data_IF_359614835239
#
_entry.id   IF_359614835239
#
_cell.length_a   1.000
_cell.length_b   1.000
_cell.length_c   1.000
_cell.angle_alpha   90.00
_cell.angle_beta   90.00
_cell.angle_gamma   90.00
#
_symmetry.space_group_name_H-M   'P 1'
#
loop_
_entity.id
_entity.type
_entity.pdbx_description
1 polymer ?
#
# COMPACT_ATOMS: atom_id res chain seq x y z
N UNK A 1 -11.65 -20.58 22.04
CA UNK A 1 -11.08 -21.93 21.45
C UNK A 1 -9.65 -21.79 22.69
N UNK A 2 -8.68 -20.53 22.48
CA UNK A 2 -7.99 -20.21 23.73
C UNK A 2 -8.46 -20.83 25.16
N UNK A 3 -9.47 -19.62 25.49
CA UNK A 3 -9.89 -19.94 26.75
C UNK A 3 -10.04 -21.13 27.25
N UNK A 4 -10.98 -22.27 25.92
CA UNK A 4 -11.33 -23.29 26.66
C UNK A 4 -10.64 -24.58 26.58
N UNK A 5 -9.24 -23.97 25.82
CA UNK A 5 -7.67 -24.96 26.58
C UNK A 5 -8.04 -25.83 24.75
N UNK A 6 -8.37 -25.65 23.77
CA UNK A 6 -9.09 -26.30 23.13
C UNK A 6 -7.58 -26.77 21.54
N UNK A 7 -6.74 -25.34 21.94
CA UNK A 7 -5.50 -25.53 21.35
C UNK A 7 -4.01 -25.88 21.88
N UNK A 8 -3.55 -26.36 21.26
CA UNK A 8 -2.32 -26.13 22.25
C UNK A 8 -1.16 -25.17 22.25
N UNK A 9 -1.10 -23.98 21.50
CA UNK A 9 -0.32 -22.94 21.28
C UNK A 9 -1.40 -21.90 20.93
N UNK A 10 -1.29 -20.33 21.46
CA UNK A 10 -2.08 -19.54 21.28
C UNK A 10 -1.61 -19.01 19.93
N UNK A 11 -1.87 -19.47 19.15
CA UNK A 11 -1.55 -18.96 17.48
C UNK A 11 -2.11 -19.48 16.47
N UNK A 12 -2.39 -18.96 15.20
CA UNK A 12 -2.74 -19.71 14.25
C UNK A 12 -2.40 -19.12 12.88
N UNK A 13 -1.99 -20.18 11.88
CA UNK A 13 -1.30 -19.48 10.74
C UNK A 13 -2.09 -20.10 9.14
N UNK A 14 -1.65 -19.15 8.01
CA UNK A 14 -2.30 -19.84 7.08
C UNK A 14 -1.12 -19.95 6.02
N UNK A 15 -1.26 -21.12 5.26
CA UNK A 15 -0.72 -21.56 4.31
C UNK A 15 -1.57 -21.19 3.01
N UNK A 16 -1.92 -20.37 2.14
CA UNK A 16 -2.75 -19.95 0.72
C UNK A 16 -1.99 -21.00 -0.47
N UNK A 17 -2.73 -21.79 -1.24
CA UNK A 17 -1.86 -22.50 -2.08
C UNK A 17 -2.08 -21.33 -3.72
N UNK A 18 -0.75 -21.09 -4.15
CA UNK A 18 -1.42 -20.00 -5.23
C UNK A 18 -1.06 -20.74 -6.51
N UNK A 19 -1.01 -22.03 -6.80
CA UNK A 19 -0.78 -22.98 -7.87
C UNK A 19 -2.07 -23.40 -8.15
N UNK A 20 -2.93 -22.72 -8.84
CA UNK A 20 -3.92 -23.19 -9.40
C UNK A 20 -4.66 -24.07 -10.29
N UNK A 21 -3.28 -24.78 -10.83
CA UNK A 21 -3.17 -25.90 -12.14
C UNK A 21 -2.85 -27.28 -10.76
N UNK A 22 -2.14 -27.17 -9.77
CA UNK A 22 -2.10 -27.95 -8.88
C UNK A 22 -3.86 -28.69 -8.97
N UNK A 23 -4.13 -30.11 -9.09
CA UNK A 23 -5.43 -30.75 -8.61
C UNK A 23 -5.04 -31.09 -6.70
N UNK A 24 -4.71 -30.32 -6.36
CA UNK A 24 -4.31 -30.45 -4.86
C UNK A 24 -5.21 -29.53 -4.00
N UNK A 25 -4.58 -29.17 -2.28
CA UNK A 25 -5.51 -28.36 -1.71
C UNK A 25 -5.22 -26.82 -1.84
N UNK A 26 -6.37 -26.42 -2.13
CA UNK A 26 -6.07 -24.74 -2.08
C UNK A 26 -5.34 -23.49 -1.01
N UNK A 27 -5.35 -24.90 -0.06
CA UNK A 27 -5.10 -23.68 1.43
C UNK A 27 -5.32 -24.23 2.30
N UNK A 28 -4.57 -24.12 3.70
CA UNK A 28 -4.84 -24.41 5.11
C UNK A 28 -4.61 -23.44 5.91
N UNK A 29 -5.67 -23.44 7.04
CA UNK A 29 -5.74 -22.76 8.22
C UNK A 29 -5.19 -23.64 9.25
N UNK A 30 -4.33 -23.66 10.36
CA UNK A 30 -4.44 -24.03 11.63
C UNK A 30 -4.48 -23.72 12.85
N UNK A 31 -4.99 -24.05 13.55
CA UNK A 31 -5.66 -23.45 14.76
C UNK A 31 -4.86 -24.00 15.77
N UNK A 32 -3.60 -23.08 16.62
CA UNK A 32 -3.14 -24.24 17.68
C UNK A 32 -1.91 -24.61 17.40
N UNK A 33 -1.38 -24.34 16.06
CA UNK A 33 0.41 -24.31 15.57
C UNK A 33 0.37 -24.09 14.31
N UNK A 34 1.77 -24.32 13.66
CA UNK A 34 1.95 -23.89 12.03
C UNK A 34 2.25 -25.39 11.96
N UNK A 35 2.15 -25.98 10.22
CA UNK A 35 3.02 -26.96 9.65
C UNK A 35 4.19 -26.55 8.82
N UNK A 36 5.59 -27.22 9.61
CA UNK A 36 6.55 -26.70 9.07
C UNK A 36 6.80 -27.38 7.14
N UNK A 37 6.11 -27.73 6.81
CA UNK A 37 5.96 -28.13 5.33
C UNK A 37 5.62 -27.16 4.60
N UNK A 38 4.79 -26.03 5.19
CA UNK A 38 4.06 -25.22 4.47
C UNK A 38 4.89 -23.66 4.16
N UNK A 39 6.21 -23.85 4.61
CA UNK A 39 7.30 -22.87 4.53
C UNK A 39 8.33 -23.41 4.67
N UNK A 40 9.23 -22.24 4.38
CA UNK A 40 11.01 -22.37 3.99
C UNK A 40 11.72 -21.37 4.69
N UNK A 41 12.58 -21.78 5.54
CA UNK A 41 13.08 -21.03 6.31
C UNK A 41 12.70 -20.40 7.73
N UNK A 42 12.69 -19.03 7.98
CA UNK A 42 12.39 -18.78 9.59
C UNK A 42 11.31 -17.59 9.09
N UNK A 43 10.11 -17.30 9.79
CA UNK A 43 9.61 -15.99 9.97
C UNK A 43 10.04 -15.00 10.32
N UNK A 44 9.96 -13.94 10.18
CA UNK A 44 10.25 -12.44 10.06
C UNK A 44 9.13 -11.93 11.27
N UNK A 45 9.47 -12.33 12.21
CA UNK A 45 7.83 -11.70 13.65
C UNK A 45 8.20 -10.05 13.82
N UNK A 46 7.04 -9.51 13.86
CA UNK A 46 6.63 -7.85 13.48
C UNK A 46 5.63 -7.93 14.82
N UNK A 47 5.67 -7.19 15.80
CA UNK A 47 4.97 -6.76 16.85
C UNK A 47 3.53 -6.22 16.82
N UNK A 48 2.37 -6.66 16.94
CA UNK A 48 1.54 -5.70 16.78
C UNK A 48 1.25 -4.41 17.82
N UNK A 49 0.82 -3.39 16.66
CA UNK A 49 0.91 -1.95 17.29
C UNK A 49 -0.41 -1.55 17.71
N UNK A 50 -1.61 -1.74 17.31
CA UNK A 50 -3.24 -1.72 17.57
C UNK A 50 -3.59 -2.77 18.06
N UNK A 51 -4.21 -3.23 18.61
CA UNK A 51 -4.90 -4.01 19.32
C UNK A 51 -6.60 -3.88 18.83
N UNK A 52 -7.02 -4.93 18.18
CA UNK A 52 -8.37 -4.75 17.06
C UNK A 52 -7.94 -4.74 15.61
N UNK A 53 -6.85 -5.12 15.44
CA UNK A 53 -6.53 -5.71 13.96
C UNK A 53 -5.19 -6.52 14.09
N UNK A 54 -5.01 -6.61 13.30
CA UNK A 54 -3.68 -7.89 13.22
C UNK A 54 -2.52 -6.89 12.17
N UNK A 55 -2.66 -5.51 13.16
CA UNK A 55 -1.78 -4.19 12.16
C UNK A 55 -0.27 -4.43 13.17
N UNK A 56 0.81 -4.41 12.30
CA UNK A 56 1.80 -3.58 12.37
C UNK A 56 2.60 -2.92 11.72
N UNK A 57 3.79 -2.39 11.93
CA UNK A 57 4.73 -1.57 11.72
C UNK A 57 5.57 -2.30 10.48
N UNK A 58 5.34 -1.49 9.58
CA UNK A 58 5.82 -1.88 7.80
C UNK A 58 7.03 -0.53 7.98
N UNK A 59 8.00 -1.00 7.05
CA UNK A 59 9.07 0.41 6.21
C UNK A 59 8.59 0.55 5.05
N UNK A 60 9.42 0.79 4.26
CA UNK A 60 9.09 1.28 2.55
C UNK A 60 8.89 0.22 1.95
N UNK A 61 7.99 0.38 0.60
CA UNK A 61 7.61 0.25 -0.16
C UNK A 61 8.62 -0.01 -1.74
N UNK A 62 9.20 -0.60 -2.12
CA UNK A 62 10.21 -0.47 -3.24
C UNK A 62 9.54 -0.71 -4.66
N UNK A 63 9.86 -0.55 -5.69
CA UNK A 63 9.35 -1.01 -7.09
C UNK A 63 10.85 -1.33 -7.82
N UNK A 64 11.09 -2.15 -8.35
CA UNK A 64 12.25 -2.52 -9.25
C UNK A 64 13.38 -1.95 -8.49
N UNK A 65 13.54 -2.64 -6.76
CA UNK A 65 14.67 -1.72 -6.04
C UNK A 65 15.04 -0.17 -5.48
N UNK A 66 13.69 0.54 -6.45
CA UNK A 66 13.79 2.03 -5.46
C UNK A 66 12.73 2.08 -4.50
N UNK A 67 12.90 2.85 -3.87
CA UNK A 67 12.43 3.34 -3.23
C UNK A 67 10.89 4.20 -3.55
N UNK A 68 9.76 3.92 -2.60
CA UNK A 68 8.27 4.81 -3.85
C UNK A 68 8.41 6.37 -2.69
N UNK A 69 9.66 6.48 -1.46
CA UNK A 69 9.44 7.36 -0.61
C UNK A 69 8.31 7.55 0.00
N UNK A 70 7.58 7.33 -0.22
CA UNK A 70 6.03 7.88 0.81
C UNK A 70 6.29 6.70 2.06
N UNK A 71 6.40 5.55 1.66
CA UNK A 71 6.33 4.61 3.14
C UNK A 71 7.70 4.74 3.83
N UNK A 72 8.51 5.69 3.04
CA UNK A 72 10.06 5.35 3.73
C UNK A 72 10.31 5.54 5.67
N UNK A 73 9.76 6.76 5.64
CA UNK A 73 9.52 7.00 7.41
C UNK A 73 8.38 6.16 8.03
N UNK A 74 8.10 4.70 7.55
CA UNK A 74 7.27 4.31 7.83
C UNK A 74 5.63 4.05 7.43
N UNK A 75 5.04 3.12 6.96
CA UNK A 75 3.52 3.24 7.09
C UNK A 75 2.98 1.80 8.25
N UNK A 76 1.84 1.81 8.51
CA UNK A 76 0.95 0.84 9.02
C UNK A 76 0.59 -0.56 8.29
N UNK A 77 0.71 -1.59 8.39
CA UNK A 77 0.10 -2.74 7.70
C UNK A 77 -0.99 -3.60 8.37
N UNK A 78 -1.73 -4.11 7.54
CA UNK A 78 -2.64 -5.43 8.45
C UNK A 78 -2.60 -6.68 7.29
N UNK A 79 -2.49 -7.57 8.13
CA UNK A 79 -2.32 -8.74 7.18
C UNK A 79 -4.10 -9.29 7.56
N UNK A 80 -4.54 -9.63 5.86
CA UNK A 80 -5.99 -9.71 6.08
C UNK A 80 -6.51 -10.64 4.98
N UNK A 81 -6.95 -11.93 5.75
CA UNK A 81 -6.98 -12.98 5.09
C UNK A 81 -8.62 -13.47 4.22
N UNK A 82 -8.82 -11.85 4.61
CA UNK A 82 -10.46 -11.43 4.25
C UNK A 82 -10.98 -10.72 3.26
N UNK A 83 -9.42 -10.62 2.57
CA UNK A 83 -9.18 -9.67 1.38
C UNK A 83 -8.23 -10.22 0.24
N UNK A 84 -8.44 -10.54 -0.87
CA UNK A 84 -7.38 -10.88 -2.20
C UNK A 84 -6.17 -9.70 -2.31
N UNK A 85 -6.68 -8.57 -2.71
CA UNK A 85 -5.76 -7.65 -2.94
C UNK A 85 -5.08 -7.17 -2.11
N UNK A 86 -3.78 -6.41 -3.10
CA UNK A 86 -3.14 -5.36 -1.71
C UNK A 86 -3.44 -3.72 -2.25
N UNK A 87 -4.42 -3.15 -0.55
CA UNK A 87 -4.85 -2.27 -0.39
C UNK A 87 -3.63 -1.41 -0.42
N UNK A 88 -3.43 -0.26 -0.68
CA UNK A 88 -2.12 0.91 -0.17
C UNK A 88 -2.44 2.44 -0.88
N UNK A 89 -1.74 3.29 -0.44
CA UNK A 89 -1.44 4.51 -0.18
C UNK A 89 -1.79 4.78 -2.07
N UNK A 90 -2.83 6.09 -2.49
CA UNK A 90 -2.71 6.08 -4.03
C UNK A 90 -1.82 6.90 -4.85
N UNK A 91 -0.94 7.53 -4.25
CA UNK A 91 0.89 7.98 -4.44
C UNK A 91 1.45 6.74 -4.96
N UNK A 92 1.51 5.59 -4.21
CA UNK A 92 2.22 4.39 -4.15
C UNK A 92 1.73 3.38 -5.49
N UNK A 93 0.50 3.31 -5.47
CA UNK A 93 -0.47 2.58 -6.65
C UNK A 93 -0.21 2.70 -7.72
N UNK A 94 -0.28 4.45 -8.13
CA UNK A 94 -0.35 4.88 -9.30
C UNK A 94 1.29 5.14 -9.57
N UNK A 95 2.72 4.81 -9.17
CA UNK A 95 3.74 4.31 -9.19
C UNK A 95 3.86 3.07 -9.46
N UNK A 96 3.02 2.23 -9.12
CA UNK A 96 3.58 0.79 -9.79
C UNK A 96 2.41 0.77 -10.64
N UNK A 97 1.49 1.36 -11.26
CA UNK A 97 0.65 1.25 -12.43
C UNK A 97 1.17 1.95 -13.73
N UNK A 98 2.17 2.85 -13.23
CA UNK A 98 3.19 3.10 -14.56
C UNK A 98 4.47 2.27 -14.62
N UNK A 99 4.90 1.92 -13.48
CA UNK A 99 5.62 0.25 -14.01
C UNK A 99 5.50 -0.83 -14.42
N UNK A 100 4.57 -1.52 -14.22
CA UNK A 100 3.49 -2.61 -14.83
C UNK A 100 2.88 -2.26 -16.11
N UNK A 101 2.81 -1.05 -16.50
CA UNK A 101 1.86 -0.76 -17.45
C UNK A 101 0.61 -0.94 -16.93
N UNK A 102 -0.05 -0.76 -16.15
CA UNK A 102 -1.04 -1.12 -15.83
C UNK A 102 -2.27 -0.07 -16.17
N UNK A 103 -3.31 -0.08 -16.43
CA UNK A 103 -4.57 0.84 -16.91
C UNK A 103 -4.57 1.89 -15.60
N UNK A 104 -5.00 3.03 -15.95
CA UNK A 104 -5.46 3.93 -15.26
C UNK A 104 -6.08 5.40 -15.49
N UNK A 105 -6.77 6.35 -14.65
CA UNK A 105 -7.55 7.57 -14.88
C UNK A 105 -6.84 8.22 -14.82
N UNK A 106 -7.24 9.24 -15.88
CA UNK A 106 -6.41 10.67 -15.88
C UNK A 106 -7.00 11.95 -15.12
N UNK A 107 -6.07 11.67 -14.28
CA UNK A 107 -6.47 13.42 -13.68
C UNK A 107 -6.53 14.62 -13.66
N UNK A 108 -7.78 15.34 -14.05
CA UNK A 108 -7.19 16.89 -14.63
C UNK A 108 -6.55 17.79 -13.14
N UNK A 109 -7.17 17.25 -11.91
CA UNK A 109 -6.60 17.99 -10.84
C UNK A 109 -4.79 17.60 -10.85
N UNK A 110 -4.68 16.20 -11.13
CA UNK A 110 -3.01 16.18 -11.02
C UNK A 110 -2.24 16.75 -12.18
N UNK A 111 -3.26 17.09 -13.05
CA UNK A 111 -2.42 17.76 -14.60
C UNK A 111 -2.31 18.89 -14.53
N UNK A 112 -3.51 19.64 -13.60
CA UNK A 112 -3.39 21.19 -13.23
C UNK A 112 -2.22 21.59 -11.96
N UNK A 113 -2.12 20.40 -11.28
CA UNK A 113 -1.11 20.75 -9.96
C UNK A 113 0.43 20.70 -11.53
N UNK A 114 0.62 19.71 -12.30
CA UNK A 114 1.87 19.52 -12.37
C UNK A 114 2.59 21.04 -13.39
N UNK A 115 1.41 21.28 -14.84
CA UNK A 115 1.29 22.77 -15.41
C UNK A 115 1.29 23.35 -14.41
N UNK A 116 0.54 24.09 -13.74
CA UNK A 116 0.52 25.49 -13.38
C UNK A 116 1.48 25.85 -12.10
N UNK A 117 1.92 24.60 -10.97
CA UNK A 117 2.49 24.66 -9.99
C UNK A 117 3.62 23.84 -9.63
N UNK A 118 3.72 22.72 -11.19
CA UNK A 118 4.75 21.83 -10.93
C UNK A 118 6.25 22.86 -10.43
N UNK A 119 6.73 23.51 -11.16
CA UNK A 119 7.94 24.27 -11.15
C UNK A 119 7.98 25.03 -9.78
N UNK A 120 7.00 25.39 -9.67
CA UNK A 120 7.16 26.16 -8.23
C UNK A 120 7.09 25.28 -6.72
N UNK A 121 6.57 23.94 -7.11
CA UNK A 121 6.36 22.60 -6.30
C UNK A 121 8.10 22.15 -6.33
N UNK A 122 8.63 22.27 -7.09
CA UNK A 122 10.41 21.67 -7.44
C UNK A 122 11.41 22.84 -6.73
N UNK A 123 10.95 24.01 -7.02
CA UNK A 123 11.85 25.28 -6.64
C UNK A 123 11.43 25.20 -5.17
N UNK A 124 10.82 25.26 -4.59
CA UNK A 124 10.56 24.79 -3.06
C UNK A 124 11.41 23.61 -2.88
N UNK A 125 10.95 22.32 -3.46
CA UNK A 125 11.79 21.20 -2.99
C UNK A 125 13.52 21.56 -3.12
N UNK A 126 14.11 22.31 -4.09
CA UNK A 126 15.08 22.24 -4.13
C UNK A 126 15.94 23.51 -3.19
N UNK A 127 15.28 24.26 -2.74
CA UNK A 127 14.87 25.29 -1.60
C UNK A 127 15.54 24.55 -0.24
N UNK A 128 15.43 23.12 -0.22
CA UNK A 128 15.20 22.40 1.18
C UNK A 128 13.66 22.86 2.03
N UNK A 129 12.88 23.06 1.53
CA UNK A 129 11.00 22.95 2.24
C UNK A 129 10.70 21.69 2.56
N UNK A 130 10.43 21.67 3.97
CA UNK A 130 10.13 20.35 4.03
C UNK A 130 8.98 20.03 3.72
N UNK A 131 8.79 18.68 2.90
CA UNK A 131 7.87 18.20 1.62
C UNK A 131 6.09 18.78 2.65
N UNK A 132 5.82 18.27 3.26
CA UNK A 132 4.85 18.31 4.32
C UNK A 132 4.31 20.14 4.44
N UNK A 133 5.06 21.12 4.42
CA UNK A 133 4.38 22.42 3.98
C UNK A 133 4.79 23.16 2.34
N UNK A 134 4.96 22.11 1.83
CA UNK A 134 4.90 22.61 0.42
C UNK A 134 3.44 23.11 -0.21
N UNK A 135 3.00 22.49 0.07
CA UNK A 135 1.63 22.53 -0.42
C UNK A 135 0.61 23.64 0.01
N UNK A 136 0.68 23.68 1.19
CA UNK A 136 0.45 25.09 1.84
C UNK A 136 1.21 26.50 1.98
N UNK A 137 2.33 26.65 1.60
CA UNK A 137 3.18 27.52 1.13
C UNK A 137 2.52 27.56 -0.84
N UNK A 138 2.33 26.49 -1.47
CA UNK A 138 1.86 27.04 -2.63
C UNK A 138 0.41 27.73 -2.49
N UNK A 139 -0.33 27.48 -1.60
CA UNK A 139 -1.90 28.02 -0.87
C UNK A 139 -2.69 27.02 -1.65
N UNK A 140 -2.68 25.70 -2.21
CA UNK A 140 -3.62 24.54 -2.05
C UNK A 140 -3.71 23.94 -0.91
N UNK A 141 -3.69 23.49 -0.04
CA UNK A 141 -3.73 23.52 1.47
C UNK A 141 -3.52 24.08 2.47
N UNK A 142 -4.85 24.10 3.27
CA UNK A 142 -5.05 24.90 4.01
C UNK A 142 -4.31 24.75 5.60
N UNK A 143 -4.17 23.39 5.85
CA UNK A 143 -2.92 23.24 6.69
C UNK A 143 -1.64 22.42 6.26
N UNK A 144 -0.87 22.62 7.64
CA UNK A 144 0.77 22.62 7.25
C UNK A 144 1.47 21.21 7.56
N UNK A 145 0.06 20.34 8.21
CA UNK A 145 0.33 18.57 8.73
C UNK A 145 1.10 18.96 10.21
N UNK A 146 0.96 19.94 10.80
CA UNK A 146 1.55 20.02 12.08
C UNK A 146 0.19 19.20 13.27
N UNK A 147 -0.63 19.95 12.96
CA UNK A 147 -2.00 19.70 14.00
C UNK A 147 -2.40 18.35 13.58
N UNK A 148 -2.22 17.48 14.65
CA UNK A 148 -2.88 16.53 15.00
C UNK A 148 -4.58 16.83 14.79
N UNK A 149 -5.39 16.20 13.91
CA UNK A 149 -7.06 16.09 14.31
C UNK A 149 -6.94 15.16 14.97
N UNK A 150 -7.44 15.72 16.08
CA UNK A 150 -7.87 14.50 16.95
C UNK A 150 -9.12 14.35 16.60
N UNK A 151 -9.49 13.02 16.29
CA UNK A 151 -10.80 12.34 15.70
C UNK A 151 -10.81 12.33 17.04
N UNK A 152 -12.06 13.27 17.14
CA UNK A 152 -13.04 13.73 18.34
C UNK A 152 -13.69 12.56 18.08
N UNK A 153 -14.19 11.56 18.54
CA UNK A 153 -15.20 10.38 19.03
C UNK A 153 -15.41 10.81 19.82
N UNK A 154 -17.16 11.17 19.25
CA UNK A 154 -17.94 11.69 20.73
C UNK A 154 -18.67 10.49 21.27
N UNK A 155 -18.39 10.78 22.71
CA UNK A 155 -18.94 10.06 23.29
C UNK A 155 -20.44 10.11 23.10
N UNK A 156 -21.36 9.33 23.11
CA UNK A 156 -22.76 9.48 23.02
C UNK A 156 -24.08 10.67 23.73
N UNK A 157 -23.36 11.48 24.21
CA UNK A 157 -23.65 12.13 25.62
C UNK A 157 -24.38 13.71 25.22
N UNK A 158 -23.80 13.94 24.00
CA UNK A 158 -23.66 15.93 23.73
C UNK A 158 -24.67 15.86 22.91
N UNK A 159 -25.87 16.59 22.98
CA UNK A 159 -27.42 16.85 22.56
C UNK A 159 -27.64 17.88 22.00
N UNK A 160 -26.13 18.71 20.97
CA UNK A 160 -26.45 19.86 20.72
C UNK A 160 -25.89 20.15 19.08
N UNK A 161 -26.64 20.91 18.07
CA UNK A 161 -26.63 20.64 16.70
C UNK A 161 -25.44 21.61 16.16
N UNK A 162 -24.16 21.73 16.31
CA UNK A 162 -22.92 22.22 16.30
C UNK A 162 -22.51 22.02 14.47
N UNK A 163 -22.36 23.06 13.41
CA UNK A 163 -22.56 22.61 12.45
C UNK A 163 -21.25 21.85 12.00
N UNK A 164 -21.45 20.47 11.96
CA UNK A 164 -20.41 20.20 11.48
C UNK A 164 -19.60 20.31 9.90
N UNK A 165 -18.62 20.77 9.79
CA UNK A 165 -17.42 20.96 8.82
C UNK A 165 -16.98 19.48 8.83
N UNK A 166 -17.18 18.42 7.98
CA UNK A 166 -17.37 17.47 7.14
C UNK A 166 -15.56 17.55 6.81
N UNK A 167 -15.19 16.75 6.67
CA UNK A 167 -13.24 16.98 6.43
C UNK A 167 -13.72 16.82 4.47
N UNK A 168 -13.85 18.07 4.05
CA UNK A 168 -13.45 18.16 2.86
C UNK A 168 -11.73 18.03 2.51
N UNK A 169 -11.48 16.69 2.10
CA UNK A 169 -9.75 17.12 1.07
C UNK A 169 -9.75 17.85 0.26
N UNK A 170 -9.23 18.89 0.29
CA UNK A 170 -9.40 19.46 -1.29
C UNK A 170 -9.10 18.54 -2.01
N UNK A 171 -9.49 18.65 -3.26
CA UNK A 171 -9.06 17.40 -4.11
C UNK A 171 -7.68 18.25 -4.85
N UNK A 172 -7.61 19.85 -4.94
CA UNK A 172 -6.29 20.42 -5.35
C UNK A 172 -5.07 19.92 -4.18
N UNK A 173 -5.63 20.06 -3.18
CA UNK A 173 -4.36 19.31 -1.69
C UNK A 173 -4.07 18.45 -1.94
N UNK A 174 -4.82 17.21 -2.10
CA UNK A 174 -4.36 16.20 -2.32
C UNK A 174 -3.26 15.49 -3.48
N UNK A 175 -4.18 16.61 -4.47
CA UNK A 175 -2.99 15.92 -5.76
C UNK A 175 -1.33 16.46 -5.59
N UNK A 176 -1.71 18.00 -4.80
CA UNK A 176 -0.63 18.41 -4.59
C UNK A 176 0.59 17.43 -3.92
N UNK A 177 -0.08 17.45 -2.64
CA UNK A 177 0.69 16.24 -1.55
C UNK A 177 0.68 14.84 -2.27
N UNK A 178 0.12 14.53 -3.39
CA UNK A 178 1.19 13.29 -4.05
C UNK A 178 2.37 13.87 -5.12
N UNK A 179 2.01 14.67 -5.47
CA UNK A 179 2.90 15.96 -6.61
C UNK A 179 3.89 15.86 -5.64
N UNK A 180 3.85 16.13 -4.82
CA UNK A 180 5.60 16.46 -3.69
C UNK A 180 5.89 15.12 -3.56
N UNK A 181 5.07 14.40 -3.19
CA UNK A 181 5.77 12.89 -2.79
C UNK A 181 6.80 12.29 -4.01
N UNK A 182 6.09 12.72 -5.25
CA UNK A 182 6.69 11.78 -6.44
C UNK A 182 7.71 12.53 -6.78
N UNK A 183 7.71 13.80 -6.91
CA UNK A 183 8.53 15.18 -7.12
C UNK A 183 10.17 14.63 -6.12
N UNK A 184 9.55 14.66 -4.95
CA UNK A 184 10.61 14.00 -4.32
C UNK A 184 11.78 13.05 -4.24
N UNK A 185 10.64 12.17 -4.57
CA UNK A 185 11.38 10.51 -4.86
C UNK A 185 12.29 10.74 -6.09
N UNK A 186 11.89 11.50 -6.97
CA UNK A 186 12.88 11.88 -8.77
C UNK A 186 13.95 12.45 -8.00
N UNK A 187 13.76 13.54 -7.28
CA UNK A 187 15.02 14.33 -6.80
C UNK A 187 15.96 13.25 -6.01
N UNK A 188 15.85 12.38 -5.36
CA UNK A 188 15.89 11.63 -4.46
C UNK A 188 16.92 10.48 -5.57
N UNK A 189 16.35 10.32 -6.72
CA UNK A 189 16.90 9.48 -8.20
C UNK A 189 18.16 10.55 -8.61
N UNK A 190 18.31 11.81 -8.48
CA UNK A 190 19.02 12.58 -9.29
C UNK A 190 18.57 13.12 -10.59
N UNK A 191 17.31 13.14 -10.86
CA UNK A 191 16.86 13.71 -12.19
C UNK A 191 16.75 14.75 -11.93
N UNK A 192 16.30 14.97 -13.45
CA UNK A 192 16.50 16.59 -13.88
C UNK A 192 15.30 17.36 -13.52
N UNK A 193 14.99 18.09 -13.35
CA UNK A 193 13.50 19.21 -13.10
C UNK A 193 12.72 18.84 -14.85
N UNK A 194 13.26 18.69 -15.88
CA UNK A 194 12.20 18.28 -16.85
C UNK A 194 11.53 17.01 -16.95
N UNK A 195 12.79 16.67 -16.64
CA UNK A 195 12.31 14.74 -16.46
C UNK A 195 11.58 14.58 -15.46
N UNK A 196 11.49 15.57 -14.63
CA UNK A 196 11.11 15.39 -13.33
C UNK A 196 9.36 15.76 -13.58
N UNK A 197 8.98 16.71 -14.30
CA UNK A 197 7.82 17.36 -14.32
C UNK A 197 7.38 16.31 -15.52
N UNK A 198 7.89 16.14 -16.74
CA UNK A 198 7.43 14.91 -17.44
C UNK A 198 6.70 13.61 -16.71
N UNK A 199 7.66 13.28 -15.93
CA UNK A 199 7.50 11.48 -15.14
C UNK A 199 6.29 12.06 -14.51
N UNK A 200 6.23 13.30 -13.44
CA UNK A 200 4.88 12.83 -12.93
C UNK A 200 3.71 13.13 -13.26
N UNK A 201 3.57 14.17 -14.12
CA UNK A 201 3.00 14.15 -15.67
C UNK A 201 2.51 13.30 -16.27
N UNK A 202 2.98 12.10 -16.84
CA UNK A 202 2.58 10.61 -16.85
C UNK A 202 2.27 10.20 -15.69
N UNK A 203 2.32 10.02 -14.52
CA UNK A 203 2.12 9.36 -13.24
C UNK A 203 0.29 10.19 -13.48
N UNK A 204 -0.18 11.23 -13.74
CA UNK A 204 -1.66 12.06 -13.59
C UNK A 204 -2.01 10.92 -14.67
N UNK A 205 -1.74 10.32 -15.65
CA UNK A 205 -2.13 9.04 -16.49
C UNK A 205 -3.16 8.24 -16.14
N UNK A 206 -2.31 7.79 -14.97
CA UNK A 206 -2.12 6.15 -14.30
C UNK A 206 -2.65 5.92 -12.36
N UNK A 207 -3.63 6.97 -12.19
CA UNK A 207 -4.13 7.31 -10.79
C UNK A 207 -5.18 6.03 -11.11
N UNK A 208 -5.38 5.42 -10.07
CA UNK A 208 -5.95 4.23 -9.79
C UNK A 208 -7.26 4.50 -10.09
N UNK A 209 -8.64 4.03 -10.70
CA UNK A 209 -9.47 3.74 -10.94
C UNK A 209 -10.28 3.61 -9.62
N UNK A 210 -10.87 4.10 -9.06
CA UNK A 210 -11.98 3.54 -8.12
C UNK A 210 -13.42 3.10 -8.35
N UNK A 211 -13.71 2.69 -9.31
CA UNK A 211 -14.42 1.36 -9.76
C UNK A 211 -13.88 0.80 -11.00
N UNK A 212 -12.76 0.58 -11.57
CA UNK A 212 -12.30 -0.54 -12.45
C UNK A 212 -10.85 -0.85 -11.80
N UNK A 213 -10.96 -1.99 -12.77
CA UNK A 213 -9.63 -2.90 -12.34
C UNK A 213 -8.48 -1.92 -13.33
N UNK A 214 -7.15 -2.31 -12.71
CA UNK A 214 -5.95 -1.80 -13.86
C UNK A 214 -5.41 -2.93 -14.17
N UNK A 215 -5.93 -2.75 -15.65
CA UNK A 215 -5.82 -3.91 -16.43
C UNK A 215 -4.20 -3.79 -17.02
N UNK A 216 -3.91 -5.10 -17.19
CA UNK A 216 -2.24 -5.27 -17.49
C UNK A 216 -2.09 -5.58 -18.90
N UNK A 217 -1.09 -5.42 -19.70
CA UNK A 217 -0.95 -6.76 -20.46
C UNK A 217 -0.30 -7.85 -20.23
N UNK A 218 -1.18 -9.31 -20.22
CA UNK A 218 -0.28 -10.40 -19.89
C UNK A 218 0.94 -10.53 -21.08
N UNK A 219 1.09 -10.36 -21.91
CA UNK A 219 2.44 -10.63 -22.54
C UNK A 219 3.88 -9.65 -21.86
N UNK A 220 3.15 -8.89 -20.54
CA UNK A 220 4.18 -8.18 -20.68
C UNK A 220 4.80 -8.43 -18.94
N UNK A 221 4.26 -9.43 -18.79
CA UNK A 221 4.91 -9.87 -17.24
C UNK A 221 6.25 -10.51 -16.99
N UNK A 222 7.27 -10.41 -17.90
CA UNK A 222 8.87 -11.10 -17.99
C UNK A 222 9.30 -9.52 -17.86
N UNK A 223 8.65 -8.38 -17.80
CA UNK A 223 9.42 -6.97 -18.34
C UNK A 223 8.76 -6.15 -16.85
N UNK A 224 7.96 -6.51 -16.19
CA UNK A 224 7.44 -5.64 -15.12
C UNK A 224 8.53 -6.19 -13.67
N UNK A 225 8.35 -5.42 -12.91
CA UNK A 225 9.75 -5.05 -11.48
C UNK A 225 8.66 -5.52 -10.78
N UNK A 226 9.87 -6.54 -9.62
CA UNK A 226 9.53 -6.94 -8.78
C UNK A 226 8.69 -5.68 -7.50
N UNK A 227 8.18 -6.16 -6.76
CA UNK A 227 7.94 -4.94 -6.05
C UNK A 227 8.04 -5.70 -4.20
N UNK A 228 8.87 -4.67 -3.16
CA UNK A 228 9.23 -5.25 -2.78
C UNK A 228 8.63 -4.51 -1.48
N UNK A 229 8.08 -5.14 -0.05
CA UNK A 229 7.98 -4.51 1.52
C UNK A 229 9.01 -4.49 2.51
N UNK A 230 9.15 -3.62 3.04
CA UNK A 230 10.31 -3.74 4.03
C UNK A 230 9.11 -3.96 5.11
N UNK A 231 9.59 -5.46 5.58
CA UNK A 231 8.87 -5.78 7.21
C UNK A 231 9.56 -6.12 8.16
N UNK A 232 10.08 -5.58 9.35
CA UNK A 232 10.43 -6.47 10.53
C UNK A 232 12.52 -5.84 9.91
N UNK A 233 12.65 -5.10 8.90
CA UNK A 233 14.04 -4.71 8.35
C UNK A 233 13.88 -5.39 7.67
N UNK A 234 13.58 -6.81 7.01
CA UNK A 234 13.42 -7.77 5.61
C UNK A 234 12.75 -7.36 4.69
N UNK A 235 13.21 -7.37 3.46
CA UNK A 235 12.28 -6.97 2.34
C UNK A 235 11.64 -9.04 1.87
N UNK A 236 10.35 -8.43 1.29
CA UNK A 236 9.19 -9.62 1.32
C UNK A 236 9.22 -8.99 -0.58
N UNK A 237 10.01 -9.52 -1.76
CA UNK A 237 10.01 -9.20 -2.36
C UNK A 237 8.55 -9.92 -3.71
N UNK A 238 7.36 -9.62 -4.24
CA UNK A 238 6.69 -9.96 -4.90
C UNK A 238 6.51 -10.17 -6.49
N UNK A 239 7.02 -11.12 -6.94
CA UNK A 239 7.40 -11.31 -8.66
C UNK A 239 6.21 -11.05 -9.07
N UNK A 240 5.97 -10.79 -10.73
CA UNK A 240 5.28 -10.29 -10.94
C UNK A 240 4.25 -10.99 -11.81
N UNK A 241 4.60 -12.70 -11.52
CA UNK A 241 3.40 -13.87 -11.58
C UNK A 241 2.88 -14.05 -10.07
N UNK A 242 3.05 -13.49 -9.23
CA UNK A 242 2.75 -12.87 -7.98
C UNK A 242 1.54 -12.09 -7.78
N UNK A 243 2.39 -10.72 -8.03
CA UNK A 243 0.78 -9.84 -7.43
C UNK A 243 -0.11 -9.36 -8.70
N UNK A 244 0.38 -9.90 -10.25
CA UNK A 244 -1.17 -10.22 -11.63
C UNK A 244 -1.81 -11.22 -10.89
N UNK A 245 -2.74 -11.05 -10.94
CA UNK A 245 -4.23 -11.73 -11.22
C UNK A 245 -4.29 -11.99 -13.30
N UNK A 246 -4.79 -13.24 -13.03
CA UNK A 246 -5.31 -13.48 -13.90
C UNK A 246 -6.76 -14.14 -13.96
N UNK A 247 -7.68 -13.33 -14.42
CA UNK A 247 -9.16 -13.53 -14.56
C UNK A 247 -9.67 -14.44 -16.06
N UNK A 248 -10.62 -14.71 -15.98
CA UNK A 248 -10.86 -15.84 -17.13
C UNK A 248 -10.06 -16.70 -17.69
N UNK A 249 -10.05 -17.78 -18.48
CA UNK A 249 -9.61 -18.80 -19.34
C UNK A 249 -8.83 -18.39 -20.83
N UNK A 250 -7.91 -19.02 -21.43
CA UNK A 250 -7.37 -19.34 -22.21
C UNK A 250 -7.22 -18.17 -23.02
N UNK A 251 -7.61 -17.55 -24.41
CA UNK A 251 -7.27 -16.29 -25.16
C UNK A 251 -7.98 -15.12 -24.77
N UNK A 252 -8.54 -15.54 -23.97
CA UNK A 252 -9.85 -14.04 -23.60
C UNK A 252 -9.10 -13.97 -21.85
N UNK A 253 -8.50 -14.57 -21.47
CA UNK A 253 -8.04 -14.07 -19.78
C UNK A 253 -7.52 -12.49 -19.98
N UNK A 254 -7.57 -12.27 -18.99
CA UNK A 254 -7.22 -10.99 -18.70
C UNK A 254 -6.58 -10.85 -17.25
N UNK A 255 -5.42 -9.99 -17.40
CA UNK A 255 -4.41 -9.83 -16.08
C UNK A 255 -4.96 -8.48 -16.04
N UNK A 256 -4.83 -8.58 -14.61
CA UNK A 256 -5.27 -7.27 -13.56
C UNK A 256 -3.93 -6.67 -12.56
N UNK A 257 -3.78 -5.31 -12.57
CA UNK A 257 -2.49 -5.58 -10.98
C UNK A 257 -3.40 -6.14 -9.38
N UNK A 258 -2.80 -6.57 -9.07
CA UNK A 258 -3.10 -7.64 -7.92
C UNK A 258 -3.77 -6.04 -6.69
N UNK A 259 -3.12 -4.75 -7.09
CA UNK A 259 -2.97 -3.72 -6.21
C UNK A 259 -4.08 -3.04 -6.20
N UNK A 260 -4.92 -2.40 -5.13
CA UNK A 260 -5.86 -1.47 -5.11
C UNK A 260 -5.49 0.27 -4.47
N UNK A 261 -6.13 1.01 -4.63
CA UNK A 261 -5.87 2.13 -3.80
C UNK A 261 -7.04 2.38 -2.77
N UNK A 262 -6.22 2.93 -1.41
CA UNK A 262 -6.94 3.07 -0.11
C UNK A 262 -6.07 3.90 1.17
N UNK A 263 -6.57 5.35 0.33
CA UNK A 263 -6.10 6.31 1.15
C UNK A 263 -6.89 6.53 2.26
N UNK A 264 -6.03 5.92 3.61
CA UNK A 264 -6.57 6.05 4.91
C UNK A 264 -5.52 7.61 5.69
N UNK A 265 -6.39 8.57 6.15
CA UNK A 265 -5.78 9.53 6.41
C UNK A 265 -5.25 9.48 8.35
N UNK A 266 -3.97 10.15 8.65
CA UNK A 266 -3.86 9.81 9.77
C UNK A 266 -4.90 10.24 11.39
N UNK A 267 -4.89 9.73 12.48
CA UNK A 267 -3.54 9.14 13.05
C UNK A 267 -4.18 7.48 12.65
N UNK A 268 -5.29 7.34 11.54
CA UNK A 268 -4.86 5.95 11.30
C UNK A 268 -3.74 4.80 10.21
N UNK A 269 -3.52 5.84 9.55
CA UNK A 269 -2.71 5.50 8.04
C UNK A 269 -1.56 6.35 8.32
N UNK A 270 -0.69 6.76 7.20
CA UNK A 270 -1.18 5.62 6.08
C UNK A 270 -0.47 4.55 6.21
N UNK A 271 -1.29 3.58 5.99
CA UNK A 271 -1.74 1.69 5.91
C UNK A 271 -1.77 0.88 4.83
N UNK A 272 -1.35 -0.44 4.67
CA UNK A 272 -1.06 -0.93 3.55
C UNK A 272 -2.42 -2.39 4.04
N UNK A 273 -3.44 -3.18 3.55
CA UNK A 273 -4.09 -4.48 3.68
C UNK A 273 -2.97 -5.28 2.81
N UNK A 274 -2.55 -6.26 3.49
CA UNK A 274 -1.46 -7.40 2.92
C UNK A 274 -2.79 -8.48 2.95
N UNK A 275 -3.09 -8.61 1.52
CA UNK A 275 -4.22 -10.00 1.40
C UNK A 275 -3.54 -11.26 0.92
N UNK A 276 -4.21 -11.63 0.11
CA UNK A 276 -4.33 -13.04 -0.32
C UNK A 276 -2.73 -13.13 -1.33
N UNK A 277 -2.66 -11.71 -2.43
CA UNK A 277 -1.82 -11.63 -2.79
C UNK A 277 -0.21 -11.49 -2.48
N UNK A 278 -0.24 -11.34 -1.21
CA UNK A 278 0.88 -10.92 -0.26
C UNK A 278 1.03 -13.08 0.70
N UNK A 279 0.12 -12.98 1.18
CA UNK A 279 -0.08 -14.34 2.09
C UNK A 279 -0.13 -15.25 1.73
N UNK A 280 -0.17 -15.77 0.05
CA UNK A 280 0.06 -16.47 -0.60
C UNK A 280 1.49 -16.78 -1.38
N UNK A 281 2.18 -16.23 -1.37
CA UNK A 281 3.67 -16.25 -1.14
C UNK A 281 4.28 -16.47 0.09
N UNK A 282 3.58 -16.08 1.21
CA UNK A 282 4.08 -15.48 2.38
C UNK A 282 3.68 -16.49 3.25
N UNK A 283 3.63 -17.46 3.97
CA UNK A 283 2.93 -18.10 5.05
C UNK A 283 2.69 -17.03 6.14
N UNK A 284 1.67 -17.34 6.92
CA UNK A 284 1.70 -15.96 7.68
C UNK A 284 1.51 -16.83 9.03
N UNK A 285 2.04 -16.46 10.30
CA UNK A 285 1.12 -16.80 11.27
C UNK A 285 0.88 -15.75 12.14
N UNK A 286 -0.28 -15.60 12.86
CA UNK A 286 -1.00 -14.72 13.88
C UNK A 286 -0.35 -15.06 15.18
N UNK A 287 0.41 -14.73 16.15
CA UNK A 287 0.80 -14.95 17.37
C UNK A 287 0.32 -14.52 18.36
N UNK A 288 -1.03 -15.00 18.88
CA UNK A 288 -1.90 -14.11 19.82
C UNK A 288 -1.60 -14.03 21.48
N UNK A 289 -0.75 -15.01 21.56
CA UNK A 289 -0.33 -14.88 23.05
C UNK A 289 0.64 -14.14 23.20
N UNK A 290 2.05 -13.81 22.37
CA UNK A 290 2.96 -13.04 22.04
C UNK A 290 2.08 -11.81 20.68
N UNK A 291 1.74 -11.54 20.89
CA UNK A 291 0.53 -9.97 19.96
C UNK A 291 1.89 -9.73 19.02
N UNK A 292 1.83 -10.74 18.50
CA UNK A 292 2.81 -10.39 16.73
C UNK A 292 2.23 -11.18 15.57
N UNK A 293 2.89 -10.83 14.40
CA UNK A 293 2.65 -11.55 13.05
C UNK A 293 3.49 -11.69 12.61
N UNK A 294 4.20 -13.28 11.80
CA UNK A 294 4.89 -13.44 11.26
C UNK A 294 5.00 -13.72 10.24
N UNK A 295 6.37 -13.79 9.03
CA UNK A 295 6.38 -14.65 7.61
C UNK A 295 7.04 -15.10 7.38
N UNK A 296 7.15 -16.07 6.70
CA UNK A 296 8.06 -16.85 5.94
C UNK A 296 7.58 -16.88 4.55
N UNK A 297 8.60 -17.39 4.05
CA UNK A 297 8.35 -17.98 1.95
C UNK A 297 7.45 -18.89 2.05
N UNK A 298 6.39 -19.38 1.81
CA UNK A 298 5.38 -20.37 1.69
C UNK A 298 6.15 -21.38 0.67
N UNK A 299 6.04 -23.04 0.90
CA UNK A 299 6.81 -24.35 0.50
C UNK A 299 5.66 -24.16 -1.11
#
# INVERSE_FOLDING_TARGET
MVEQGLISDPVFSFWLNRHADDEGEGGEIIFGGMDPKHYVGEHTYVPVTQKGYWQFDMGDVLVGGKSTGFCAGGCAAIADSGTSLLAGPTAIITEINEKIGAAGVVSQECKTIVSQYGQQILDLLLAETQPKKVCSQVGLCTFDGTRGVSAGIRSVVDDEPVKSNGLRTDPMCSACEMAVVWMQNQLAQNKTQDLILDYVNQLCNRLPSPMGESAVDCASLGSMPDIEFTIGGKKFALKPEEYILKVGEGAAAQCISGFTAMDIPPPRGPLWILGDVFMGPYHTVFDYGKLRVGFAKAA
#
